data_IF_243162942426
#
_entry.id   IF_243162942426
#
_cell.length_a   1.000
_cell.length_b   1.000
_cell.length_c   1.000
_cell.angle_alpha   90.00
_cell.angle_beta   90.00
_cell.angle_gamma   90.00
#
_symmetry.space_group_name_H-M   'P 1'
#
loop_
_entity.id
_entity.type
_entity.pdbx_description
1 polymer ?
#
# COMPACT_ATOMS: atom_id res chain seq x y z
N UNK A 1 9.69 11.37 -10.15
CA UNK A 1 8.68 10.71 -9.45
C UNK A 1 7.51 11.61 -9.27
N UNK A 2 6.33 11.66 -9.79
CA UNK A 2 5.57 12.60 -9.74
C UNK A 2 4.55 12.02 -8.83
N UNK A 3 4.89 11.60 -7.66
CA UNK A 3 3.65 11.44 -6.61
C UNK A 3 2.32 12.18 -6.43
N UNK A 4 1.21 11.93 -6.36
CA UNK A 4 0.24 12.01 -6.31
C UNK A 4 0.14 13.16 -5.08
N UNK A 5 0.07 14.46 -5.20
CA UNK A 5 0.03 15.15 -3.65
C UNK A 5 -1.23 15.41 -3.74
N UNK A 6 -1.75 14.64 -2.37
CA UNK A 6 -2.78 14.84 -1.51
C UNK A 6 -3.39 16.33 -1.55
N UNK A 7 -2.35 17.27 -0.79
CA UNK A 7 -2.51 18.45 -1.76
C UNK A 7 -3.76 19.19 -2.86
N UNK A 8 -2.91 18.68 -4.18
CA UNK A 8 -3.65 19.21 -5.15
C UNK A 8 -5.03 18.04 -4.92
N UNK A 9 -5.51 17.21 -4.44
CA UNK A 9 -6.59 16.58 -4.53
C UNK A 9 -7.25 17.77 -3.93
N UNK A 10 -6.65 17.93 -2.72
CA UNK A 10 -7.95 18.65 -1.98
C UNK A 10 -8.04 20.70 -2.62
N UNK A 11 -7.18 20.70 -3.50
CA UNK A 11 -7.29 21.67 -4.21
C UNK A 11 -8.18 21.44 -5.60
N UNK A 12 -8.40 21.14 -6.09
CA UNK A 12 -9.20 20.38 -6.96
C UNK A 12 -10.46 20.00 -6.50
N UNK A 13 -10.52 19.49 -5.05
CA UNK A 13 -11.79 19.58 -4.72
C UNK A 13 -12.32 20.87 -3.94
N UNK A 14 -11.71 21.94 -3.77
CA UNK A 14 -11.94 23.57 -3.08
C UNK A 14 -12.58 23.87 -4.86
N UNK A 15 -12.34 23.42 -5.82
CA UNK A 15 -13.03 23.95 -7.43
C UNK A 15 -14.50 23.46 -7.42
N UNK A 16 -15.37 22.56 -5.93
CA UNK A 16 -16.61 22.29 -6.14
C UNK A 16 -17.17 23.42 -5.54
N UNK A 17 -16.52 24.62 -4.68
CA UNK A 17 -17.45 25.86 -4.60
C UNK A 17 -17.33 26.95 -5.76
N UNK A 18 -16.79 26.85 -6.89
CA UNK A 18 -16.94 26.90 -7.87
C UNK A 18 -17.86 26.87 -9.06
N UNK A 19 -18.71 25.60 -8.29
CA UNK A 19 -19.41 24.95 -9.49
C UNK A 19 -19.36 23.95 -10.10
N UNK A 20 -17.43 23.79 -10.33
CA UNK A 20 -16.93 22.46 -11.01
C UNK A 20 -16.91 21.17 -10.10
N UNK A 21 -17.92 20.59 -10.20
CA UNK A 21 -18.17 19.40 -9.10
C UNK A 21 -17.58 18.43 -9.99
N UNK A 22 -16.95 16.99 -8.94
CA UNK A 22 -16.01 16.34 -9.40
C UNK A 22 -14.38 16.28 -9.86
N UNK A 23 -13.50 17.07 -9.83
CA UNK A 23 -12.41 17.94 -10.21
C UNK A 23 -11.69 16.70 -9.89
N UNK A 24 -11.99 16.16 -8.63
CA UNK A 24 -10.54 15.39 -7.85
C UNK A 24 -10.34 14.26 -8.86
N UNK A 25 -12.09 13.42 -8.83
CA UNK A 25 -12.13 11.96 -9.24
C UNK A 25 -11.15 11.88 -10.93
N UNK A 26 -10.98 13.00 -11.47
CA UNK A 26 -10.16 13.17 -12.56
C UNK A 26 -8.47 12.67 -12.53
N UNK A 27 -8.27 13.47 -11.38
CA UNK A 27 -6.81 13.38 -10.68
C UNK A 27 -6.87 12.54 -10.45
N UNK A 28 -7.38 11.53 -9.47
CA UNK A 28 -7.28 10.43 -8.86
C UNK A 28 -7.50 8.91 -10.12
N UNK A 29 -7.97 9.60 -11.62
CA UNK A 29 -8.27 8.56 -12.63
C UNK A 29 -9.56 7.51 -12.61
N UNK A 30 -10.40 7.88 -11.90
CA UNK A 30 -11.68 7.62 -11.93
C UNK A 30 -12.32 8.61 -12.94
N UNK A 31 -12.40 8.67 -14.22
CA UNK A 31 -13.16 9.26 -14.82
C UNK A 31 -14.96 9.16 -15.36
N UNK A 32 -14.85 8.04 -15.24
CA UNK A 32 -16.72 7.75 -15.62
C UNK A 32 -17.08 8.03 -14.44
N UNK A 33 -16.73 7.85 -13.10
CA UNK A 33 -17.54 8.47 -11.85
C UNK A 33 -17.16 10.16 -11.30
N UNK A 34 -16.18 10.80 -11.92
CA UNK A 34 -15.98 12.02 -12.07
C UNK A 34 -17.23 12.94 -13.28
N UNK A 35 -17.33 11.67 -14.17
CA UNK A 35 -18.11 12.13 -15.33
C UNK A 35 -19.99 12.39 -14.65
N UNK A 36 -20.44 12.08 -14.05
CA UNK A 36 -21.07 11.39 -12.91
C UNK A 36 -21.51 12.02 -11.84
N UNK A 37 -20.68 12.74 -11.15
CA UNK A 37 -20.28 13.98 -10.08
C UNK A 37 -20.79 15.04 -11.26
N UNK A 38 -19.90 15.24 -12.28
CA UNK A 38 -20.30 16.51 -13.34
C UNK A 38 -21.48 16.73 -14.04
N UNK A 39 -22.19 15.92 -14.25
CA UNK A 39 -23.66 15.80 -14.97
C UNK A 39 -24.74 16.08 -13.64
N UNK A 40 -24.47 15.47 -12.07
CA UNK A 40 -25.20 15.21 -11.46
C UNK A 40 -25.15 16.12 -9.88
N UNK A 41 -24.36 17.43 -10.70
CA UNK A 41 -23.60 18.50 -9.53
C UNK A 41 -22.89 17.79 -8.38
N UNK A 42 -22.77 16.89 -8.45
CA UNK A 42 -22.35 15.78 -6.94
C UNK A 42 -23.34 15.48 -6.19
N UNK A 43 -24.36 15.25 -6.83
CA UNK A 43 -25.72 14.97 -6.23
C UNK A 43 -26.31 16.08 -4.89
N UNK A 44 -26.33 17.27 -4.88
CA UNK A 44 -26.63 18.19 -4.02
C UNK A 44 -25.27 18.68 -3.15
N UNK A 45 -24.57 17.97 -3.07
CA UNK A 45 -22.69 18.31 -2.56
C UNK A 45 -22.50 17.43 -1.43
N UNK A 46 -23.48 16.67 -1.55
CA UNK A 46 -23.33 15.41 -0.37
C UNK A 46 -21.99 14.38 -0.66
N UNK A 47 -22.20 14.20 -2.16
CA UNK A 47 -21.52 13.65 -2.51
C UNK A 47 -20.28 13.81 -2.67
N UNK A 48 -19.60 15.05 -2.20
CA UNK A 48 -18.42 15.91 -2.40
C UNK A 48 -17.94 15.86 -1.01
N UNK A 49 -18.91 15.72 0.18
CA UNK A 49 -18.70 15.57 1.41
C UNK A 49 -17.79 14.21 1.80
N UNK A 50 -18.73 13.63 1.10
CA UNK A 50 -18.49 11.92 1.34
C UNK A 50 -17.04 11.81 0.29
N UNK A 51 -16.49 12.25 -0.53
CA UNK A 51 -15.13 12.03 -0.87
C UNK A 51 -14.39 12.40 -0.27
N UNK A 52 -14.31 13.48 0.51
CA UNK A 52 -13.41 14.13 1.76
C UNK A 52 -12.67 13.32 2.53
N UNK A 53 -13.78 12.43 2.64
CA UNK A 53 -13.16 11.11 3.25
C UNK A 53 -12.70 9.56 2.36
N UNK A 54 -12.79 9.76 1.26
CA UNK A 54 -12.44 8.76 0.77
C UNK A 54 -10.69 9.70 -0.45
N UNK A 55 -10.31 10.56 -0.11
CA UNK A 55 -9.40 11.16 -0.38
C UNK A 55 -8.41 10.30 -0.13
N UNK A 56 -8.06 10.07 0.86
CA UNK A 56 -6.79 9.34 1.40
C UNK A 56 -6.75 7.75 1.40
N UNK A 57 -7.64 7.20 0.62
CA UNK A 57 -8.10 5.92 0.23
C UNK A 57 -7.40 5.76 -0.97
N UNK A 58 -7.82 7.14 -1.42
CA UNK A 58 -8.38 6.89 -3.13
C UNK A 58 -6.37 7.19 -3.43
N UNK A 59 -5.65 8.33 -2.82
CA UNK A 59 -4.12 8.90 -2.59
C UNK A 59 -3.13 7.06 -2.25
N UNK A 60 -3.64 6.71 -1.49
CA UNK A 60 -2.68 5.33 -1.03
C UNK A 60 -2.82 3.84 -2.26
N UNK A 61 -4.02 4.07 -2.50
CA UNK A 61 -4.47 3.42 -3.80
C UNK A 61 -3.84 3.35 -4.94
N UNK A 62 -3.27 4.41 -5.66
CA UNK A 62 -2.79 4.94 -6.59
C UNK A 62 -1.87 4.91 -6.50
N UNK A 63 -0.94 5.14 -5.17
CA UNK A 63 0.71 5.34 -4.90
C UNK A 63 1.37 3.86 -5.04
N UNK A 64 0.02 2.93 -4.03
CA UNK A 64 0.43 1.45 -4.50
C UNK A 64 0.39 0.87 -5.70
N UNK A 65 -0.71 1.15 -6.62
CA UNK A 65 -0.70 1.07 -7.84
C UNK A 65 0.82 1.42 -8.64
N UNK A 66 1.44 2.84 -8.57
CA UNK A 66 2.02 3.28 -9.39
C UNK A 66 3.57 2.53 -8.96
N UNK A 67 3.19 2.16 -7.73
CA UNK A 67 4.39 0.95 -7.00
C UNK A 67 4.98 -0.03 -7.50
N UNK A 68 3.46 -0.63 -7.72
CA UNK A 68 3.60 -2.02 -7.98
C UNK A 68 3.66 -1.92 -9.89
N UNK A 69 3.42 -1.55 -10.88
CA UNK A 69 4.13 -0.54 -12.06
C UNK A 69 5.43 -1.12 -12.11
N UNK A 70 5.80 0.20 -10.83
CA UNK A 70 7.09 0.08 -11.50
C UNK A 70 8.16 -1.20 -10.71
N UNK A 71 7.35 -1.95 -10.11
CA UNK A 71 7.89 -3.37 -9.20
C UNK A 71 8.18 -4.28 -10.56
N UNK A 72 6.95 -4.49 -11.51
CA UNK A 72 7.30 -5.35 -13.05
C UNK A 72 8.13 -5.29 -13.87
N UNK A 73 9.12 -3.85 -13.65
CA UNK A 73 9.91 -2.93 -14.90
C UNK A 73 11.78 -4.35 -14.45
N UNK A 74 11.69 -5.01 -13.66
CA UNK A 74 13.34 -5.49 -13.72
C UNK A 74 12.97 -7.44 -14.40
N UNK A 75 12.36 -6.76 -16.13
CA UNK A 75 12.76 -8.17 -16.34
C UNK A 75 14.18 -8.21 -16.99
N UNK A 76 15.00 -8.55 -16.24
CA UNK A 76 16.45 -8.96 -15.94
C UNK A 76 16.99 -9.89 -17.35
N UNK A 77 17.58 -8.90 -18.50
CA UNK A 77 17.31 -9.90 -19.86
C UNK A 77 19.23 -10.28 -19.38
N UNK A 78 19.33 -11.36 -18.81
CA UNK A 78 20.36 -11.96 -18.45
C UNK A 78 21.52 -12.19 -19.63
N UNK A 79 21.77 -10.62 -20.28
CA UNK A 79 22.85 -10.78 -21.11
C UNK A 79 24.41 -10.02 -20.15
N UNK A 80 24.56 -11.17 -19.88
CA UNK A 80 26.18 -10.39 -18.78
C UNK A 80 27.03 -9.45 -19.02
N UNK A 81 26.59 -8.54 -17.69
CA UNK A 81 27.99 -7.72 -17.94
C UNK A 81 27.47 -7.39 -15.86
N UNK A 82 28.25 -7.49 -15.30
CA UNK A 82 28.73 -6.41 -13.75
C UNK A 82 29.90 -5.85 -13.44
N UNK A 83 30.06 -4.72 -12.98
CA UNK A 83 29.36 -4.73 -12.03
C UNK A 83 29.46 -2.99 -11.33
N UNK A 84 28.42 -2.60 -10.59
CA UNK A 84 28.35 -0.98 -9.27
C UNK A 84 28.08 -0.13 -9.53
N UNK A 85 27.11 0.56 -9.01
CA UNK A 85 27.29 1.53 -8.00
C UNK A 85 26.72 1.48 -6.31
N UNK A 86 27.35 2.07 -5.85
CA UNK A 86 27.59 2.00 -4.24
C UNK A 86 26.41 2.95 -4.05
N UNK A 87 25.06 2.87 -3.10
CA UNK A 87 25.08 4.05 -2.04
C UNK A 87 25.49 3.61 -1.23
N UNK A 88 25.63 3.47 -0.33
CA UNK A 88 25.81 3.24 1.09
C UNK A 88 25.39 4.49 1.70
N UNK A 89 23.90 3.83 2.39
CA UNK A 89 23.08 4.55 3.27
C UNK A 89 23.15 3.85 4.77
N UNK A 90 24.07 3.91 5.79
CA UNK A 90 24.27 4.00 6.59
C UNK A 90 23.64 2.95 7.29
N UNK A 91 23.86 2.39 8.21
CA UNK A 91 24.02 0.95 8.78
C UNK A 91 24.10 2.30 10.38
N UNK A 92 22.82 2.15 11.16
CA UNK A 92 23.38 1.68 12.62
C UNK A 92 22.48 0.83 13.27
N UNK A 93 23.45 -0.28 13.79
CA UNK A 93 22.97 -1.41 14.46
C UNK A 93 22.40 -1.40 15.54
N UNK A 94 21.15 -1.94 15.25
CA UNK A 94 20.74 -2.12 17.38
C UNK A 94 20.56 -4.34 16.94
N UNK A 95 21.55 -4.82 17.51
CA UNK A 95 21.77 -6.21 17.88
C UNK A 95 21.03 -6.49 18.96
N UNK A 96 20.02 -6.62 18.14
CA UNK A 96 18.52 -7.95 18.43
C UNK A 96 17.96 -7.93 17.58
N UNK A 97 18.25 -8.89 16.73
CA UNK A 97 16.71 -9.25 15.69
C UNK A 97 15.63 -9.41 16.19
N UNK A 98 14.77 -8.42 16.62
CA UNK A 98 13.58 -8.64 17.29
C UNK A 98 12.45 -9.63 15.88
N UNK A 99 11.70 -10.57 16.97
CA UNK A 99 11.15 -11.46 15.87
C UNK A 99 10.00 -10.56 15.01
N UNK A 100 9.72 -9.32 15.01
CA UNK A 100 9.15 -8.44 14.32
C UNK A 100 10.22 -8.22 13.14
N UNK A 101 11.33 -8.10 13.37
CA UNK A 101 12.32 -7.76 11.94
C UNK A 101 12.45 -9.15 11.57
N UNK A 102 12.47 -10.24 12.00
CA UNK A 102 12.57 -11.54 11.10
C UNK A 102 11.31 -11.33 10.62
N UNK A 103 10.16 -11.34 10.60
CA UNK A 103 8.66 -11.05 10.20
C UNK A 103 8.92 -10.49 8.95
N UNK A 104 9.12 -9.26 9.26
CA UNK A 104 9.31 -8.49 8.22
C UNK A 104 10.09 -8.90 6.98
N UNK A 105 11.26 -8.90 7.49
CA UNK A 105 12.18 -10.01 6.49
C UNK A 105 11.52 -10.75 5.95
N UNK A 106 10.63 -12.16 6.03
CA UNK A 106 10.27 -13.02 5.77
C UNK A 106 9.19 -12.57 5.05
N UNK A 107 8.44 -11.53 5.57
CA UNK A 107 7.58 -11.04 4.47
C UNK A 107 8.01 -10.54 3.22
N UNK A 108 8.97 -9.62 3.33
CA UNK A 108 9.86 -8.88 2.09
C UNK A 108 10.04 -10.63 0.96
N UNK A 109 10.44 -11.27 1.64
CA UNK A 109 11.02 -12.79 0.85
C UNK A 109 9.68 -13.54 0.38
N UNK A 110 8.98 -13.63 0.88
CA UNK A 110 7.39 -14.16 0.37
C UNK A 110 6.39 -13.15 -0.36
N UNK A 111 6.50 -11.84 -1.14
CA UNK A 111 6.14 -11.21 -1.87
C UNK A 111 4.83 -10.92 -0.98
N UNK A 112 5.22 -10.09 0.24
CA UNK A 112 4.61 -9.42 1.23
C UNK A 112 3.02 -10.15 1.93
N UNK A 113 3.12 -11.73 1.80
CA UNK A 113 2.69 -12.43 2.59
C UNK A 113 2.60 -13.46 3.24
N UNK A 114 2.29 -13.85 4.16
CA UNK A 114 2.58 -14.74 5.44
C UNK A 114 1.50 -15.65 5.87
N UNK A 115 1.53 -16.66 5.88
CA UNK A 115 0.66 -17.50 6.58
C UNK A 115 1.10 -17.76 8.39
N UNK A 116 0.75 -18.20 9.32
CA UNK A 116 0.91 -18.02 10.87
C UNK A 116 2.01 -19.44 11.11
N UNK A 117 1.85 -20.58 10.12
CA UNK A 117 3.21 -21.29 10.01
C UNK A 117 4.34 -20.46 9.38
N UNK A 118 4.29 -20.29 8.16
CA UNK A 118 5.41 -19.24 7.58
C UNK A 118 6.04 -18.54 8.96
N UNK A 119 5.37 -17.41 9.56
CA UNK A 119 5.59 -16.35 10.34
C UNK A 119 6.54 -17.68 11.64
N UNK A 120 6.08 -18.23 11.91
CA UNK A 120 6.33 -19.21 13.03
C UNK A 120 8.26 -20.05 12.08
N UNK A 121 7.77 -20.67 11.32
CA UNK A 121 9.22 -21.15 10.91
C UNK A 121 9.98 -20.09 10.25
N UNK A 122 9.60 -18.64 10.17
CA UNK A 122 10.87 -17.65 9.27
C UNK A 122 11.61 -17.21 10.92
N UNK A 123 10.64 -17.02 11.77
CA UNK A 123 10.98 -16.31 13.19
C UNK A 123 11.45 -17.30 13.95
N UNK A 124 11.22 -18.38 13.91
CA UNK A 124 11.80 -19.47 14.66
C UNK A 124 11.29 -19.50 16.24
N UNK A 125 9.99 -18.86 16.42
CA UNK A 125 9.12 -18.57 17.21
C UNK A 125 8.01 -19.94 17.39
N UNK A 126 7.58 -20.87 18.88
CA UNK A 126 6.32 -21.27 18.77
C UNK A 126 5.28 -20.61 17.95
N UNK A 127 4.20 -21.65 17.18
CA UNK A 127 3.25 -20.94 16.90
C UNK A 127 2.63 -20.16 17.47
N UNK A 128 1.88 -20.02 18.76
CA UNK A 128 1.33 -19.20 19.66
C UNK A 128 1.79 -18.43 19.99
N UNK A 129 3.10 -18.29 19.98
CA UNK A 129 4.36 -16.67 19.89
C UNK A 129 4.26 -16.12 18.86
N UNK A 130 4.38 -16.81 17.65
CA UNK A 130 4.40 -15.95 16.09
C UNK A 130 2.83 -15.59 16.04
N UNK A 131 2.12 -16.30 15.91
CA UNK A 131 0.31 -15.54 16.33
C UNK A 131 0.34 -14.14 17.05
N UNK A 132 1.01 -14.34 18.74
CA UNK A 132 0.96 -12.83 18.99
C UNK A 132 1.78 -11.81 18.26
N UNK A 133 2.32 -12.60 17.48
CA UNK A 133 3.55 -11.01 17.00
C UNK A 133 3.12 -10.81 16.07
N UNK A 134 2.18 -11.83 15.20
CA UNK A 134 1.12 -11.38 13.84
C UNK A 134 0.33 -10.52 14.70
N UNK A 135 -0.45 -10.44 15.60
CA UNK A 135 -1.75 -9.61 16.04
C UNK A 135 -1.25 -8.45 16.40
N UNK A 136 0.38 -8.29 17.48
CA UNK A 136 0.90 -6.95 17.03
C UNK A 136 1.38 -6.36 16.13
N UNK A 137 1.70 -6.85 14.88
CA UNK A 137 1.78 -6.62 13.66
C UNK A 137 0.79 -5.60 13.09
N UNK A 138 -0.07 -6.18 13.07
CA UNK A 138 -1.64 -5.64 12.86
C UNK A 138 -2.11 -4.33 13.76
N UNK A 139 -1.88 -4.24 14.96
CA UNK A 139 -1.98 -3.34 16.12
C UNK A 139 -1.49 -1.96 15.45
N UNK A 140 -0.16 -2.31 15.09
CA UNK A 140 0.71 -1.71 14.75
C UNK A 140 0.95 -1.12 13.21
N UNK A 141 -0.12 -1.66 13.09
CA UNK A 141 -0.21 -1.43 11.31
C UNK A 141 0.87 -1.59 10.14
N UNK A 142 1.70 -2.75 10.77
CA UNK A 142 2.39 -3.00 9.94
C UNK A 142 1.88 -4.67 8.83
N UNK A 143 0.81 -5.26 9.31
CA UNK A 143 0.07 -6.20 8.83
C UNK A 143 -1.28 -6.33 8.66
N UNK A 144 -2.13 -6.83 7.88
CA UNK A 144 -3.69 -6.54 7.53
C UNK A 144 -3.90 -8.29 7.80
N UNK A 145 -4.81 -8.66 8.09
CA UNK A 145 -5.37 -9.97 8.17
C UNK A 145 -6.20 -10.03 6.68
N UNK A 146 -5.77 -11.20 5.70
CA UNK A 146 -6.64 -11.47 4.32
C UNK A 146 -6.91 -12.79 4.25
N UNK A 147 -8.02 -13.06 3.61
CA UNK A 147 -8.41 -14.48 3.07
C UNK A 147 -7.75 -14.97 1.74
N UNK A 148 -6.79 -15.84 1.37
CA UNK A 148 -6.84 -15.95 0.59
C UNK A 148 -7.66 -16.83 -0.49
N UNK A 149 -8.24 -15.88 -1.59
CA UNK A 149 -9.27 -16.13 -2.15
C UNK A 149 -9.26 -17.78 -3.42
N UNK A 150 -8.27 -18.45 -3.35
CA UNK A 150 -8.41 -19.50 -3.51
C UNK A 150 -8.53 -20.61 -3.08
N UNK A 151 -7.48 -20.69 -2.13
CA UNK A 151 -7.50 -21.73 -0.63
C UNK A 151 -8.81 -21.40 0.73
N UNK A 152 -8.62 -19.84 0.80
CA UNK A 152 -9.69 -19.87 2.02
C UNK A 152 -8.88 -19.67 3.29
N UNK A 153 -7.33 -19.87 2.89
CA UNK A 153 -6.48 -19.73 3.86
C UNK A 153 -6.30 -18.53 4.05
N UNK A 154 -5.97 -18.16 5.66
CA UNK A 154 -6.09 -17.30 6.12
C UNK A 154 -4.30 -16.79 6.21
N UNK A 155 -4.52 -15.33 5.84
CA UNK A 155 -2.98 -14.69 5.56
C UNK A 155 -2.77 -13.51 6.16
N UNK A 156 -1.14 -13.31 6.13
CA UNK A 156 -1.07 -11.43 6.82
C UNK A 156 -0.57 -10.82 5.68
N UNK A 157 -0.67 -9.83 5.02
CA UNK A 157 -0.79 -9.21 4.12
C UNK A 157 0.65 -8.01 5.04
N UNK A 158 1.74 -7.71 4.27
CA UNK A 158 2.47 -6.72 4.76
C UNK A 158 3.17 -5.77 3.85
N UNK A 159 3.13 -4.48 3.89
CA UNK A 159 3.35 -3.34 3.37
C UNK A 159 4.94 -3.22 3.29
N UNK A 160 5.87 -4.53 2.53
CA UNK A 160 7.22 -4.22 3.19
C UNK A 160 7.92 -4.55 1.23
#
# INVERSE_FOLDING_TARGET
MQQVNSTVAYLLWCLCFFGICGGQRFYTGHVTSGLIYLFTFGFLGVGQLIDLAFIPSMVNRRNIYLRGLHAQQSIELNIGVTPRHNLQANASPSTASSPMQKLLLAAKKNGGQLSIAQAAMYTGLDPKEAKKLLQEAEKVGCAEICNDPVTGAIRYRFDV
#
